data_IF_175720613566
#
_entry.id   IF_175720613566
#
_cell.length_a   1.000
_cell.length_b   1.000
_cell.length_c   1.000
_cell.angle_alpha   90.00
_cell.angle_beta   90.00
_cell.angle_gamma   90.00
#
_symmetry.space_group_name_H-M   'P 1'
#
loop_
_entity.id
_entity.type
_entity.pdbx_description
1 polymer ?
#
# COMPACT_ATOMS: atom_id res chain seq x y z
N UNK A 1 8.95 6.03 0.53
CA UNK A 1 7.66 6.17 0.05
C UNK A 1 6.62 6.77 0.84
N UNK A 2 5.80 7.72 0.01
CA UNK A 2 5.14 8.28 0.93
C UNK A 2 3.89 8.99 0.34
N UNK A 3 2.83 8.35 1.14
CA UNK A 3 1.14 8.94 0.36
C UNK A 3 0.56 10.63 1.35
N UNK A 4 -0.04 11.24 0.36
CA UNK A 4 -0.74 12.63 1.09
C UNK A 4 -2.06 11.96 1.27
N UNK A 5 -2.91 12.55 1.90
CA UNK A 5 -4.34 12.79 2.06
C UNK A 5 -4.72 14.00 2.31
N UNK A 6 -6.04 14.47 2.80
CA UNK A 6 -6.52 15.46 3.00
C UNK A 6 -6.48 16.06 4.34
N UNK A 7 -5.70 15.44 5.29
CA UNK A 7 -5.79 15.25 7.15
C UNK A 7 -4.32 15.26 7.20
N UNK A 8 -3.64 14.70 6.33
CA UNK A 8 -1.75 14.49 6.58
C UNK A 8 -0.93 13.67 5.62
N UNK A 9 0.17 13.58 5.88
CA UNK A 9 1.11 12.99 4.63
C UNK A 9 1.88 11.69 5.67
N UNK A 10 2.00 10.71 5.11
CA UNK A 10 2.60 9.49 5.97
C UNK A 10 4.01 9.07 4.71
N UNK A 11 5.40 9.01 5.71
CA UNK A 11 6.41 8.64 5.32
C UNK A 11 6.62 7.51 5.75
N UNK A 12 7.29 6.63 4.92
CA UNK A 12 7.26 5.20 4.75
C UNK A 12 8.55 4.85 4.62
N UNK A 13 9.65 4.58 5.78
CA UNK A 13 10.58 3.95 5.37
C UNK A 13 10.68 2.28 5.29
N UNK A 14 10.69 1.63 4.29
CA UNK A 14 11.07 0.22 4.20
C UNK A 14 11.73 -0.45 4.24
N UNK A 15 11.36 -2.04 5.22
CA UNK A 15 12.15 -2.96 6.22
C UNK A 15 13.40 -3.05 5.24
N UNK A 16 14.51 -3.39 5.52
CA UNK A 16 15.79 -3.90 5.05
C UNK A 16 16.05 -5.58 5.20
N UNK A 17 15.29 -6.59 4.46
CA UNK A 17 15.71 -7.62 4.67
C UNK A 17 17.21 -8.10 5.25
N UNK A 18 17.03 -9.34 5.67
CA UNK A 18 18.30 -9.49 6.06
C UNK A 18 19.24 -10.24 4.95
N UNK A 19 20.64 -10.25 5.21
CA UNK A 19 21.53 -10.67 3.98
C UNK A 19 21.39 -12.03 3.10
N UNK A 20 20.60 -12.77 4.19
CA UNK A 20 20.66 -14.18 3.55
C UNK A 20 18.69 -14.65 3.04
N UNK A 21 18.27 -13.49 2.69
CA UNK A 21 16.82 -13.58 2.77
C UNK A 21 15.73 -14.48 3.35
N UNK A 22 16.42 -14.22 4.67
CA UNK A 22 15.81 -15.17 6.13
C UNK A 22 15.61 -14.40 7.25
N UNK A 23 15.48 -14.88 8.21
CA UNK A 23 15.11 -14.13 9.52
C UNK A 23 15.93 -15.06 10.64
N UNK A 24 17.56 -13.80 11.01
CA UNK A 24 18.06 -13.93 11.94
C UNK A 24 17.58 -13.48 13.14
N UNK A 25 16.92 -14.41 14.01
CA UNK A 25 16.65 -14.10 15.19
C UNK A 25 17.62 -14.12 15.92
N UNK A 26 19.36 -14.53 15.56
CA UNK A 26 20.12 -14.87 16.77
C UNK A 26 21.12 -13.24 16.53
N UNK A 27 21.48 -12.85 17.40
CA UNK A 27 23.08 -12.20 17.58
C UNK A 27 23.79 -12.51 16.93
N UNK A 28 24.63 -12.06 16.10
CA UNK A 28 25.81 -12.33 15.42
C UNK A 28 26.77 -13.03 16.63
N UNK A 29 27.27 -14.24 16.76
CA UNK A 29 28.46 -14.42 17.67
C UNK A 29 29.58 -13.81 16.42
N UNK A 30 30.58 -12.99 17.04
CA UNK A 30 31.31 -12.11 16.84
C UNK A 30 32.71 -13.18 16.41
N UNK A 31 32.78 -13.43 15.20
CA UNK A 31 33.64 -14.63 14.82
C UNK A 31 34.93 -13.97 15.02
N UNK A 32 36.23 -14.63 15.33
CA UNK A 32 37.34 -14.15 15.60
C UNK A 32 37.94 -12.90 14.51
N UNK A 33 37.69 -11.97 14.63
CA UNK A 33 38.43 -10.36 13.92
C UNK A 33 39.60 -10.72 13.62
N UNK A 34 40.42 -11.57 13.54
CA UNK A 34 41.91 -11.66 13.38
C UNK A 34 42.40 -12.70 12.56
N UNK A 35 41.62 -13.37 11.52
CA UNK A 35 41.81 -14.08 10.70
C UNK A 35 42.64 -12.71 9.97
N UNK A 36 43.50 -13.46 8.70
CA UNK A 36 44.17 -12.73 7.43
C UNK A 36 43.16 -13.07 6.34
N UNK A 37 42.40 -11.76 6.48
CA UNK A 37 41.56 -12.09 4.62
C UNK A 37 42.06 -12.38 3.50
N UNK A 38 42.20 -13.22 2.79
CA UNK A 38 42.13 -13.49 1.79
C UNK A 38 42.09 -12.27 0.28
N UNK A 39 42.77 -12.37 -0.90
CA UNK A 39 42.66 -11.39 -1.70
C UNK A 39 41.48 -11.42 -2.40
N UNK A 40 40.59 -12.69 -2.72
CA UNK A 40 39.68 -12.43 -2.96
C UNK A 40 38.39 -12.20 -2.23
N UNK A 41 38.52 -12.54 -0.53
CA UNK A 41 37.71 -11.46 0.09
C UNK A 41 37.65 -10.33 -0.12
N UNK A 42 38.95 -9.61 -0.10
CA UNK A 42 39.57 -8.05 -0.45
C UNK A 42 38.95 -7.61 -1.70
N UNK A 43 38.56 -8.38 -2.77
CA UNK A 43 38.01 -7.44 -3.68
C UNK A 43 36.55 -7.78 -4.09
N UNK A 44 35.80 -8.45 -3.01
CA UNK A 44 34.69 -8.54 -2.63
C UNK A 44 34.11 -7.51 -1.66
N UNK A 45 34.44 -7.42 -1.25
CA UNK A 45 34.56 -5.85 0.21
C UNK A 45 34.70 -4.82 -0.76
N UNK A 46 35.55 -4.74 -1.58
CA UNK A 46 36.01 -3.69 -2.12
C UNK A 46 34.38 -3.68 -3.33
N UNK A 47 34.53 -4.52 -4.02
CA UNK A 47 32.52 -4.71 -4.59
C UNK A 47 31.93 -4.19 -4.05
N UNK A 48 31.80 -4.89 -2.45
CA UNK A 48 30.72 -4.10 -1.54
C UNK A 48 30.84 -2.31 -1.51
N UNK A 49 31.76 -2.18 -1.27
CA UNK A 49 32.07 -0.74 -1.04
C UNK A 49 31.69 -0.05 -2.35
N UNK A 50 31.75 -0.72 -3.38
CA UNK A 50 31.57 0.09 -4.66
C UNK A 50 29.20 0.45 -4.97
N UNK A 51 29.34 -0.70 -4.11
CA UNK A 51 27.44 -0.97 -4.49
C UNK A 51 26.75 -0.16 -3.31
N UNK A 52 27.54 0.26 -2.03
CA UNK A 52 27.38 0.97 -0.40
C UNK A 52 26.74 2.05 -0.76
N UNK A 53 25.90 2.56 -1.72
CA UNK A 53 25.36 3.89 -1.57
C UNK A 53 24.57 3.89 -0.73
N UNK A 54 23.25 3.05 -0.45
CA UNK A 54 21.55 3.00 -0.11
C UNK A 54 21.73 1.78 0.84
N UNK A 55 22.25 1.03 1.35
CA UNK A 55 22.33 -0.59 1.90
C UNK A 55 22.19 0.00 3.51
N UNK A 56 21.41 0.27 3.76
CA UNK A 56 20.42 0.43 5.48
C UNK A 56 20.62 -0.95 5.87
N UNK A 57 20.60 -0.72 7.42
CA UNK A 57 21.25 -1.63 8.64
C UNK A 57 20.38 -3.11 8.04
N UNK A 58 21.10 -4.20 7.28
CA UNK A 58 20.02 -5.54 7.80
C UNK A 58 19.39 -5.67 8.74
N UNK A 59 17.79 -6.07 8.88
CA UNK A 59 17.19 -6.83 9.71
C UNK A 59 16.16 -5.49 10.23
N UNK A 60 16.56 -4.29 9.96
CA UNK A 60 15.75 -3.55 10.69
C UNK A 60 14.52 -3.28 9.85
N UNK A 61 13.52 -3.11 10.80
CA UNK A 61 11.74 -3.02 10.87
C UNK A 61 11.36 -1.70 9.80
N UNK A 62 10.53 -2.15 9.48
CA UNK A 62 9.86 -0.72 8.79
C UNK A 62 9.11 0.33 9.61
N UNK A 63 9.09 1.55 9.32
CA UNK A 63 8.69 2.32 10.07
C UNK A 63 7.68 3.62 9.25
N UNK A 64 6.81 3.81 9.81
CA UNK A 64 5.58 4.72 9.37
C UNK A 64 5.91 5.58 10.35
N UNK A 65 5.91 6.90 9.37
CA UNK A 65 5.48 8.40 9.83
C UNK A 65 4.36 9.07 9.40
N UNK A 66 3.77 9.37 10.38
CA UNK A 66 2.37 10.50 10.16
C UNK A 66 2.34 11.45 10.42
N UNK A 67 2.44 12.38 9.44
CA UNK A 67 1.88 14.01 9.88
C UNK A 67 0.67 14.34 9.73
N UNK A 68 0.20 15.09 10.33
CA UNK A 68 -1.44 15.91 10.50
C UNK A 68 -1.25 17.48 10.45
N UNK A 69 -1.73 17.86 9.56
CA UNK A 69 -1.68 19.05 8.81
C UNK A 69 -2.99 19.57 10.18
N UNK A 70 -3.85 19.34 10.93
CA UNK A 70 -4.17 19.54 11.90
C UNK A 70 -3.26 20.37 13.13
N UNK A 71 -2.27 20.52 12.93
CA UNK A 71 -0.72 20.87 14.04
C UNK A 71 -0.31 22.07 13.33
N UNK A 72 -0.18 22.86 14.38
CA UNK A 72 1.29 23.75 13.67
C UNK A 72 2.08 23.63 13.02
N UNK A 73 1.70 24.77 11.51
CA UNK A 73 2.77 23.73 10.40
C UNK A 73 4.19 24.20 10.21
N UNK A 74 4.65 24.72 11.58
CA UNK A 74 5.84 24.64 11.85
C UNK A 74 6.71 23.94 12.53
N UNK A 75 6.05 23.28 13.18
CA UNK A 75 6.69 21.53 13.55
C UNK A 75 6.27 20.65 12.76
N UNK A 76 7.29 20.12 12.16
CA UNK A 76 7.58 18.62 11.01
C UNK A 76 7.51 17.67 12.01
N UNK A 77 6.82 17.83 13.15
CA UNK A 77 7.15 16.42 13.99
C UNK A 77 6.20 15.48 13.53
N UNK A 78 6.30 14.25 13.98
CA UNK A 78 5.29 13.44 13.86
C UNK A 78 3.63 13.25 14.61
N UNK A 79 2.81 13.12 14.21
CA UNK A 79 1.67 13.02 14.96
C UNK A 79 1.85 11.76 15.90
N UNK A 80 2.50 10.47 14.82
CA UNK A 80 2.72 9.41 15.53
C UNK A 80 3.80 8.53 15.00
N UNK A 81 4.77 7.76 14.78
CA UNK A 81 5.11 6.91 14.39
C UNK A 81 4.97 5.60 14.89
N UNK A 82 4.60 4.43 14.08
CA UNK A 82 4.82 3.60 13.98
C UNK A 82 5.66 1.66 13.43
N UNK A 83 6.87 1.31 14.13
CA UNK A 83 7.66 0.15 13.84
C UNK A 83 6.84 -0.78 13.20
N UNK A 84 7.29 -1.32 12.32
CA UNK A 84 6.03 -2.87 11.20
C UNK A 84 7.30 -3.61 12.33
N UNK A 85 6.60 -5.33 11.89
CA UNK A 85 7.20 -6.18 12.56
C UNK A 85 8.44 -6.41 11.62
N UNK A 86 9.35 -6.79 12.02
CA UNK A 86 10.44 -7.59 11.11
C UNK A 86 10.63 -8.46 10.20
N UNK A 87 11.02 -8.16 9.22
CA UNK A 87 10.42 -8.68 8.28
C UNK A 87 9.21 -8.42 7.16
N UNK A 88 8.47 -7.48 7.91
CA UNK A 88 7.38 -6.84 7.00
C UNK A 88 7.62 -5.74 6.04
N UNK A 89 7.65 -5.79 5.09
CA UNK A 89 7.96 -4.63 4.05
C UNK A 89 7.10 -3.43 3.54
N UNK A 90 7.01 -2.65 3.72
CA UNK A 90 5.84 -1.75 3.08
C UNK A 90 5.80 -1.96 1.45
N UNK A 91 4.63 -2.05 0.80
CA UNK A 91 4.33 -2.46 -0.86
C UNK A 91 3.81 -1.21 -1.47
N UNK A 92 2.43 -0.62 -0.53
CA UNK A 92 2.24 0.59 -0.77
C UNK A 92 1.41 1.08 0.80
N UNK A 93 1.00 2.50 0.57
CA UNK A 93 0.24 3.30 1.72
C UNK A 93 -0.48 4.06 0.82
N UNK A 94 -1.56 4.35 1.78
CA UNK A 94 -2.55 5.11 1.59
C UNK A 94 -3.02 6.16 2.58
N UNK A 95 -3.65 7.09 2.51
CA UNK A 95 -4.30 7.95 3.47
C UNK A 95 -5.43 8.75 3.24
N UNK A 96 -6.54 8.14 4.19
CA UNK A 96 -7.91 8.85 4.07
C UNK A 96 -7.91 9.94 5.03
N UNK A 97 -9.22 10.33 4.86
CA UNK A 97 -9.77 11.46 6.10
C UNK A 97 -9.67 10.63 7.61
N UNK A 98 -9.69 9.46 7.86
CA UNK A 98 -10.07 8.99 9.12
C UNK A 98 -8.94 7.88 9.56
N UNK A 99 -8.13 7.28 8.94
CA UNK A 99 -6.96 6.13 8.68
C UNK A 99 -5.80 6.23 8.01
N UNK A 100 -4.65 5.71 8.05
CA UNK A 100 -3.83 5.73 6.96
C UNK A 100 -3.79 3.66 6.86
N UNK A 101 -3.85 3.54 5.46
CA UNK A 101 -4.09 2.18 5.47
C UNK A 101 -2.95 2.20 4.59
N UNK A 102 -2.06 0.40 5.24
CA UNK A 102 -0.80 -0.02 4.83
C UNK A 102 -0.74 -1.22 3.81
N UNK A 103 -0.17 -1.51 2.98
CA UNK A 103 -0.14 -2.79 2.22
C UNK A 103 1.15 -3.45 2.15
N UNK A 104 1.37 -4.23 3.30
CA UNK A 104 2.70 -5.00 3.09
C UNK A 104 3.10 -6.68 2.32
N UNK A 105 4.25 -6.80 2.02
CA UNK A 105 5.07 -7.84 1.71
C UNK A 105 5.68 -8.36 2.66
N UNK A 106 6.35 -9.65 2.21
CA UNK A 106 7.35 -10.30 2.83
C UNK A 106 6.86 -12.45 3.22
N UNK A 107 7.04 -12.76 4.63
CA UNK A 107 6.09 -14.11 4.40
C UNK A 107 5.02 -14.07 4.09
N UNK A 108 3.84 -12.83 4.83
CA UNK A 108 2.18 -12.71 4.42
C UNK A 108 2.54 -11.75 4.24
N UNK A 109 1.51 -11.56 3.45
CA UNK A 109 1.02 -10.11 2.69
C UNK A 109 -0.42 -9.29 3.84
N UNK A 110 0.22 -8.05 4.12
CA UNK A 110 -1.40 -7.67 5.17
C UNK A 110 -2.11 -6.42 4.55
N UNK A 111 -2.99 -6.24 4.68
CA UNK A 111 -3.25 -4.87 4.77
C UNK A 111 -3.58 -4.37 6.71
N UNK A 112 -2.85 -3.06 6.78
CA UNK A 112 -2.98 -2.89 8.20
C UNK A 112 -3.69 -1.07 7.75
N UNK A 113 -4.66 -1.23 8.60
CA UNK A 113 -5.04 0.35 9.42
C UNK A 113 -4.86 0.87 10.58
N UNK A 114 -4.72 1.91 10.30
CA UNK A 114 -3.84 2.62 11.53
C UNK A 114 -4.99 3.87 11.69
N UNK A 115 -5.45 4.10 13.23
CA UNK A 115 -6.35 5.54 13.03
C UNK A 115 -5.08 6.56 13.16
N UNK A 116 -5.92 7.66 12.22
CA UNK A 116 -5.19 8.95 12.32
C UNK A 116 -5.02 9.56 13.70
N UNK A 117 -5.76 9.60 14.45
CA UNK A 117 -5.42 9.96 16.19
C UNK A 117 -4.65 8.75 16.70
N UNK A 118 -3.66 9.23 16.61
CA UNK A 118 -2.75 8.34 18.11
C UNK A 118 -1.93 6.97 17.22
N UNK A 119 -2.36 6.84 16.08
CA UNK A 119 -1.57 5.74 15.14
C UNK A 119 -1.80 4.32 15.65
N UNK A 120 -3.28 4.03 16.40
CA UNK A 120 -3.62 2.44 16.77
C UNK A 120 -3.70 1.89 16.04
N UNK A 121 -3.17 0.50 15.22
CA UNK A 121 -3.77 -0.32 14.71
C UNK A 121 -5.26 -0.63 14.74
N UNK A 122 -5.70 -0.55 14.05
CA UNK A 122 -7.50 -0.95 14.12
C UNK A 122 -7.47 -2.42 13.58
N UNK A 123 -7.08 -2.63 12.15
CA UNK A 123 -7.16 -4.57 11.82
C UNK A 123 -5.84 -4.01 11.21
N UNK A 124 -5.79 -5.36 11.14
CA UNK A 124 -5.01 -6.54 10.10
C UNK A 124 -5.83 -7.42 9.25
N UNK A 125 -5.73 -7.13 7.95
CA UNK A 125 -6.40 -8.08 6.98
C UNK A 125 -5.35 -8.88 5.99
N UNK A 126 -5.03 -10.05 5.53
CA UNK A 126 -4.54 -11.04 4.82
C UNK A 126 -4.82 -10.70 3.65
N UNK A 127 -4.15 -10.59 2.46
CA UNK A 127 -3.85 -10.04 1.16
C UNK A 127 -3.67 -11.71 0.50
N UNK A 128 -4.42 -11.73 -0.68
CA UNK A 128 -4.91 -13.35 -0.95
C UNK A 128 -3.04 -12.92 -2.25
N UNK A 129 -3.16 -11.69 -2.60
CA UNK A 129 -2.28 -11.58 -3.90
C UNK A 129 -1.07 -10.24 -3.53
N UNK A 130 -0.34 -10.08 -4.06
CA UNK A 130 0.96 -9.48 -3.72
C UNK A 130 0.66 -7.75 -4.12
N UNK A 131 0.47 -6.58 -3.56
CA UNK A 131 0.14 -5.71 -3.48
C UNK A 131 0.89 -5.03 -3.93
N UNK A 132 -0.23 -4.12 -5.33
CA UNK A 132 0.63 -3.08 -6.61
C UNK A 132 0.18 -1.93 -6.64
N UNK A 133 -1.08 -1.78 -5.86
CA UNK A 133 -1.75 -0.38 -4.99
C UNK A 133 -2.82 -0.27 -4.66
N UNK A 134 -2.69 1.23 -3.77
CA UNK A 134 -3.48 1.03 -3.04
C UNK A 134 -3.95 2.47 -2.93
N UNK A 135 -4.85 2.54 -2.86
CA UNK A 135 -5.92 4.25 -2.45
C UNK A 135 -6.96 3.77 -1.46
N UNK A 136 -7.20 5.34 -0.82
CA UNK A 136 -8.78 5.18 0.13
C UNK A 136 -9.17 6.83 -0.42
N UNK A 137 -10.24 6.34 -0.22
CA UNK A 137 -11.44 7.76 0.49
C UNK A 137 -12.42 7.31 1.08
N UNK A 138 -12.90 8.11 1.77
CA UNK A 138 -13.53 8.29 3.22
C UNK A 138 -13.18 6.53 3.72
N UNK A 139 -14.48 5.99 4.27
CA UNK A 139 -14.13 4.50 4.66
C UNK A 139 -13.68 3.61 3.40
N UNK A 140 -13.70 3.84 2.23
CA UNK A 140 -13.11 3.03 1.22
C UNK A 140 -11.55 2.72 1.22
N UNK A 141 -11.54 1.48 0.92
CA UNK A 141 -9.73 1.02 0.58
C UNK A 141 -10.34 0.71 -0.45
N UNK A 142 -9.79 0.81 -1.24
CA UNK A 142 -8.83 0.10 -2.54
C UNK A 142 -7.63 -1.02 -2.89
N UNK A 143 -7.30 -1.97 -2.90
CA UNK A 143 -6.10 -2.20 -3.00
C UNK A 143 -6.23 -3.74 -4.63
N UNK A 144 -5.40 -2.77 -5.62
CA UNK A 144 -4.78 -4.10 -6.32
C UNK A 144 -3.75 -5.17 -6.13
N UNK A 145 -4.05 -5.98 -6.38
CA UNK A 145 -2.99 -6.93 -6.08
C UNK A 145 -2.79 -7.56 -7.35
N UNK A 146 -1.48 -8.52 -7.45
CA UNK A 146 -1.05 -9.77 -8.76
C UNK A 146 -1.37 -11.04 -7.98
N UNK A 147 -2.43 -11.70 -8.66
CA UNK A 147 -2.70 -13.01 -8.59
C UNK A 147 -2.14 -14.19 -9.21
N UNK A 148 -2.03 -14.09 -10.11
CA UNK A 148 -1.77 -14.83 -11.05
C UNK A 148 -0.81 -15.11 -12.33
N UNK A 149 -0.03 -15.22 -12.80
CA UNK A 149 0.19 -15.40 -14.29
C UNK A 149 -0.36 -16.28 -15.28
N UNK A 150 -0.33 -15.71 -16.26
CA UNK A 150 -0.99 -17.19 -17.02
C UNK A 150 -0.10 -17.27 -18.40
N UNK A 151 0.81 -18.10 -18.25
CA UNK A 151 1.76 -18.86 -19.09
C UNK A 151 1.13 -19.02 -20.88
N UNK A 152 -0.29 -18.90 -21.07
CA UNK A 152 -0.33 -19.10 -22.16
C UNK A 152 -0.90 -18.03 -22.93
N UNK A 153 -1.19 -16.71 -22.55
CA UNK A 153 -0.97 -16.02 -22.74
C UNK A 153 0.44 -14.78 -22.36
N UNK A 154 1.17 -15.03 -21.57
CA UNK A 154 1.51 -14.30 -21.26
C UNK A 154 1.59 -12.83 -20.40
N UNK A 155 0.24 -12.80 -19.71
CA UNK A 155 -0.07 -12.06 -18.70
C UNK A 155 -0.33 -12.11 -17.78
N UNK A 156 -0.05 -11.22 -16.77
CA UNK A 156 -0.13 -11.16 -15.43
C UNK A 156 -1.56 -10.55 -14.66
N UNK A 157 -2.14 -11.29 -14.15
CA UNK A 157 -3.79 -11.56 -14.10
C UNK A 157 -3.33 -10.76 -12.22
N UNK A 158 -4.14 -9.48 -12.32
CA UNK A 158 -4.73 -8.84 -11.01
C UNK A 158 -5.94 -8.74 -10.51
N UNK A 159 -6.33 -8.58 -9.57
CA UNK A 159 -7.37 -8.78 -8.71
C UNK A 159 -7.49 -7.27 -7.93
N UNK A 160 -8.30 -6.73 -7.73
CA UNK A 160 -9.07 -6.01 -6.83
C UNK A 160 -10.00 -6.25 -5.37
N UNK A 161 -9.90 -5.28 -4.72
CA UNK A 161 -10.37 -5.81 -3.20
C UNK A 161 -10.82 -4.21 -2.88
N UNK A 162 -12.28 -4.11 -3.09
CA UNK A 162 -12.57 -3.05 -2.22
C UNK A 162 -13.47 -3.02 -0.97
N UNK A 163 -12.84 -2.65 0.10
CA UNK A 163 -13.21 -2.75 1.70
C UNK A 163 -14.01 -1.36 1.76
N UNK A 164 -14.59 -1.64 2.79
CA UNK A 164 -15.42 -0.61 3.85
C UNK A 164 -14.66 -0.68 5.36
N UNK A 165 -14.62 0.56 5.71
CA UNK A 165 -13.36 0.24 6.76
C UNK A 165 -14.37 0.78 8.27
N UNK A 166 -15.51 1.66 7.90
CA UNK A 166 -16.68 1.58 8.70
C UNK A 166 -17.08 0.05 9.58
N UNK A 167 -17.69 -0.33 8.34
CA UNK A 167 -18.91 -1.47 8.46
C UNK A 167 -17.93 -2.65 8.23
N UNK A 168 -16.70 -2.51 8.22
CA UNK A 168 -15.46 -4.08 8.71
C UNK A 168 -15.82 -5.07 7.07
N UNK A 169 -16.49 -5.15 6.23
CA UNK A 169 -16.88 -5.77 5.11
C UNK A 169 -15.87 -5.63 4.03
N UNK A 170 -16.31 -6.94 2.84
CA UNK A 170 -15.65 -6.41 1.40
C UNK A 170 -16.76 -5.73 0.77
N UNK A 171 -16.72 -5.19 0.02
CA UNK A 171 -17.71 -4.31 -0.84
C UNK A 171 -17.78 -5.09 -1.89
N UNK A 172 -16.63 -5.55 -2.81
CA UNK A 172 -16.62 -5.54 -4.08
C UNK A 172 -15.25 -6.11 -3.91
N UNK A 173 -14.97 -7.33 -4.83
CA UNK A 173 -13.87 -7.61 -5.35
C UNK A 173 -13.77 -8.77 -6.66
N UNK A 174 -12.86 -8.34 -7.71
CA UNK A 174 -12.92 -9.49 -9.03
C UNK A 174 -11.74 -8.97 -9.45
N UNK A 175 -11.63 -9.60 -11.23
CA UNK A 175 -10.41 -9.24 -11.77
C UNK A 175 -10.57 -7.54 -12.30
N UNK A 176 -9.67 -7.07 -12.40
CA UNK A 176 -8.82 -6.17 -13.41
C UNK A 176 -9.16 -5.98 -14.51
N UNK A 177 -10.19 -5.61 -14.63
CA UNK A 177 -10.05 -5.23 -16.62
C UNK A 177 -8.41 -4.80 -16.99
N UNK A 178 -8.18 -5.26 -17.64
CA UNK A 178 -6.90 -4.78 -18.64
C UNK A 178 -6.81 -5.30 -19.76
N UNK A 179 -6.17 -3.95 -20.81
CA UNK A 179 -5.96 -4.35 -22.00
C UNK A 179 -5.13 -5.65 -22.19
N UNK A 180 -5.30 -6.50 -23.37
CA UNK A 180 -4.36 -7.54 -23.58
C UNK A 180 -2.81 -6.70 -23.77
N UNK A 181 -1.79 -7.70 -23.11
CA UNK A 181 -0.36 -7.31 -23.04
C UNK A 181 -0.15 -6.25 -21.64
N UNK A 182 -1.14 -5.00 -21.13
CA UNK A 182 -0.89 -3.89 -20.45
C UNK A 182 -0.72 -4.51 -19.12
N UNK A 183 -0.57 -3.74 -17.88
CA UNK A 183 -0.42 -3.80 -16.60
C UNK A 183 -1.31 -2.17 -15.84
N UNK A 184 -1.78 -2.77 -15.25
CA UNK A 184 -2.06 -1.25 -14.28
C UNK A 184 -1.00 -0.51 -14.03
N UNK A 185 -1.26 0.87 -13.64
CA UNK A 185 -0.04 1.40 -13.63
C UNK A 185 -0.73 2.62 -12.41
N UNK A 186 -2.10 2.66 -12.70
CA UNK A 186 -2.57 3.71 -11.41
C UNK A 186 -4.25 3.15 -10.84
N UNK A 187 -4.33 3.35 -9.59
CA UNK A 187 -5.65 3.33 -9.08
C UNK A 187 -6.31 4.08 -8.63
N UNK A 188 -7.39 5.08 -8.14
CA UNK A 188 -7.66 5.93 -7.64
C UNK A 188 -9.42 5.67 -7.45
N UNK A 189 -9.84 6.74 -6.52
CA UNK A 189 -11.30 6.93 -6.42
C UNK A 189 -11.73 8.22 -7.77
N UNK A 190 -12.83 8.34 -8.05
CA UNK A 190 -13.61 9.82 -8.93
C UNK A 190 -13.62 10.45 -7.56
N UNK A 191 -12.85 11.98 -7.67
CA UNK A 191 -12.40 13.01 -6.72
C UNK A 191 -13.67 14.15 -7.37
N UNK A 192 -14.72 13.95 -7.58
CA UNK A 192 -15.80 14.97 -8.56
C UNK A 192 -16.10 16.31 -7.45
N UNK A 193 -15.29 17.45 -7.35
CA UNK A 193 -15.53 18.56 -7.03
C UNK A 193 -17.13 19.18 -7.40
N UNK A 194 -17.91 19.26 -6.23
CA UNK A 194 -19.53 19.72 -6.46
C UNK A 194 -19.52 20.42 -7.99
N UNK A 195 -19.84 19.93 -8.90
CA UNK A 195 -20.57 20.83 -9.72
C UNK A 195 -22.05 21.06 -10.03
N UNK A 196 -23.00 21.74 -9.34
CA UNK A 196 -24.08 21.83 -9.73
C UNK A 196 -24.68 21.43 -11.04
N UNK A 197 -25.50 20.57 -11.06
CA UNK A 197 -26.28 20.21 -12.42
C UNK A 197 -25.88 19.12 -13.10
N UNK A 198 -24.59 18.37 -13.32
CA UNK A 198 -24.23 17.33 -14.06
C UNK A 198 -24.16 16.27 -13.10
N UNK A 199 -24.64 15.16 -13.69
CA UNK A 199 -24.91 13.66 -12.67
C UNK A 199 -23.88 12.82 -13.59
N UNK A 200 -22.47 13.71 -13.50
CA UNK A 200 -21.85 12.70 -13.83
C UNK A 200 -21.36 11.60 -12.58
N UNK A 201 -20.23 10.29 -12.67
CA UNK A 201 -19.87 9.49 -12.20
C UNK A 201 -20.24 9.39 -9.86
N UNK A 202 -21.20 8.54 -9.24
CA UNK A 202 -21.02 9.11 -8.02
C UNK A 202 -19.57 9.04 -7.43
N UNK A 203 -19.84 10.32 -6.40
CA UNK A 203 -18.59 10.48 -6.38
C UNK A 203 -17.94 9.10 -5.31
N UNK A 204 -16.79 8.71 -5.31
CA UNK A 204 -16.06 7.70 -4.88
C UNK A 204 -16.40 5.87 -5.47
N UNK A 205 -16.48 6.89 -7.11
CA UNK A 205 -16.40 5.44 -8.14
C UNK A 205 -14.94 5.43 -8.27
N UNK A 206 -14.30 3.85 -7.44
CA UNK A 206 -13.24 2.94 -7.76
C UNK A 206 -12.90 3.25 -9.44
N UNK A 207 -11.31 3.61 -9.76
CA UNK A 207 -10.79 3.84 -10.96
C UNK A 207 -9.17 2.85 -11.33
N UNK A 208 -9.38 2.34 -12.23
CA UNK A 208 -7.95 1.42 -12.33
C UNK A 208 -7.79 2.54 -14.00
N UNK A 209 -6.09 2.71 -13.91
CA UNK A 209 -6.35 3.30 -14.78
C UNK A 209 -4.75 1.98 -15.66
N UNK A 210 -4.48 1.25 -16.85
CA UNK A 210 -3.70 0.52 -17.44
C UNK A 210 -2.69 1.29 -18.65
N UNK A 211 -1.52 0.07 -18.67
CA UNK A 211 -0.87 1.39 -19.39
C UNK A 211 -0.89 1.51 -20.83
N UNK A 212 -1.98 1.13 -21.11
CA UNK A 212 -2.46 1.48 -22.71
C UNK A 212 -3.29 2.49 -22.79
N UNK A 213 -3.21 3.47 -21.48
CA UNK A 213 -4.38 5.16 -21.18
C UNK A 213 -5.55 4.58 -21.20
N UNK A 214 -5.85 3.49 -21.02
CA UNK A 214 -7.65 3.15 -20.82
C UNK A 214 -7.75 3.32 -19.20
N UNK A 215 -8.69 3.77 -19.00
CA UNK A 215 -9.62 3.90 -17.46
C UNK A 215 -10.74 2.72 -17.61
N UNK A 216 -10.28 2.33 -16.27
CA UNK A 216 -11.67 0.92 -16.16
C UNK A 216 -12.47 1.44 -14.74
N UNK A 217 -13.61 1.90 -14.91
CA UNK A 217 -14.61 2.28 -13.65
C UNK A 217 -14.84 0.68 -12.99
N UNK A 218 -13.94 0.31 -11.71
CA UNK A 218 -14.83 -0.82 -10.95
C UNK A 218 -16.31 -0.65 -10.57
N UNK A 219 -17.08 -0.89 -11.72
CA UNK A 219 -18.34 -0.69 -11.34
C UNK A 219 -18.60 -2.09 -10.07
N UNK A 220 -19.68 -1.38 -9.35
CA UNK A 220 -20.47 -2.48 -8.15
C UNK A 220 -22.01 -1.96 -8.41
N UNK A 221 -22.73 -2.86 -8.70
CA UNK A 221 -24.12 -2.47 -8.12
C UNK A 221 -24.01 -1.90 -6.80
N UNK A 222 -24.13 -0.92 -7.03
CA UNK A 222 -24.92 -0.03 -5.20
C UNK A 222 -26.14 0.20 -5.94
N UNK A 223 -26.96 -0.53 -5.86
CA UNK A 223 -28.44 -0.12 -6.29
C UNK A 223 -28.53 0.58 -4.47
N UNK A 224 -28.61 1.20 -4.28
CA UNK A 224 -29.14 2.00 -3.08
C UNK A 224 -30.59 2.72 -3.73
N UNK A 225 -31.17 1.43 -2.93
CA UNK A 225 -33.07 2.27 -3.41
C UNK A 225 -33.13 3.36 -2.83
N UNK A 226 -33.25 4.19 -4.09
CA UNK A 226 -34.15 5.49 -4.11
C UNK A 226 -35.54 4.92 -4.14
N UNK A 227 -36.07 4.67 -3.18
CA UNK A 227 -37.55 4.48 -3.31
C UNK A 227 -38.08 6.01 -3.66
N UNK A 228 -38.44 6.43 -4.37
CA UNK A 228 -39.51 7.29 -4.81
C UNK A 228 -40.43 6.85 -4.15
N UNK A 229 -41.38 7.04 -3.13
CA UNK A 229 -42.60 7.00 -2.69
C UNK A 229 -43.06 8.32 -3.74
N UNK A 230 -43.93 7.75 -4.87
CA UNK A 230 -44.82 8.66 -5.22
C UNK A 230 -46.40 8.65 -4.01
N UNK A 231 -46.40 9.81 -3.31
CA UNK A 231 -47.60 10.71 -2.71
C UNK A 231 -48.02 10.85 -4.33
N UNK A 232 -49.42 10.57 -4.15
CA UNK A 232 -50.33 11.35 -5.17
C UNK A 232 -51.05 10.33 -6.37
N UNK A 233 -52.32 9.93 -5.60
CA UNK A 233 -53.64 10.69 -5.72
C UNK A 233 -54.35 10.28 -4.56
#
# INVERSE_FOLDING_TARGET
MAAVGRTGYCLVRPGILGNDGTYKTEIPIEGNRNAPKTDAEMLSEEQRRRQGRCQGIPGMPGLLYFITFDGPHYRLQPSWTHTLALGEQVRCVAVSESFVAVATTGRRRYLRIFSIKGGMQVSITGLEGEPLYLDAQGPLIMVIMHWSFDRSVGERQCKYMLLDTDNGNIVSRGAVPLAPGSSAVWCGFVRYGRREGRVGMSPRTPLVQDSGGVVWGLFFQAFSGICFRRSGC
#
